data_IF_570082160427
#
_entry.id   IF_570082160427
#
_cell.length_a   1.000
_cell.length_b   1.000
_cell.length_c   1.000
_cell.angle_alpha   90.00
_cell.angle_beta   90.00
_cell.angle_gamma   90.00
#
_symmetry.space_group_name_H-M   'P 1'
#
loop_
_entity.id
_entity.type
_entity.pdbx_description
1 polymer ?
#
# COMPACT_ATOMS: atom_id res chain seq x y z
N UNK A 1 21.17 25.90 3.72
CA UNK A 1 20.31 26.58 3.14
C UNK A 1 19.23 25.21 2.73
N UNK A 2 18.61 24.80 3.75
CA UNK A 2 17.94 23.59 3.43
C UNK A 2 16.62 23.89 2.62
N UNK A 3 16.60 23.02 1.60
CA UNK A 3 15.59 23.40 0.26
C UNK A 3 14.68 22.51 0.82
N UNK A 4 13.47 23.09 1.70
CA UNK A 4 11.87 22.39 2.05
C UNK A 4 11.69 22.25 0.89
N UNK A 5 11.37 20.82 -0.10
CA UNK A 5 10.79 20.61 -0.78
C UNK A 5 9.25 20.12 -0.51
N UNK A 6 8.18 20.44 -0.98
CA UNK A 6 6.97 20.49 -0.93
C UNK A 6 6.72 19.12 -1.21
N UNK A 7 6.80 18.03 -0.51
CA UNK A 7 6.11 16.54 -1.09
C UNK A 7 4.95 15.96 -0.08
N UNK A 8 3.72 15.33 -1.09
CA UNK A 8 2.50 14.71 -0.08
C UNK A 8 2.90 13.27 0.15
N UNK A 9 4.08 12.86 -0.40
CA UNK A 9 4.44 11.59 -0.05
C UNK A 9 6.24 11.32 -0.22
N UNK A 10 6.25 10.37 1.09
CA UNK A 10 7.97 10.17 0.68
C UNK A 10 8.18 8.93 1.40
N UNK A 11 9.45 8.30 0.06
CA UNK A 11 9.87 6.79 0.42
C UNK A 11 10.88 7.31 1.26
N UNK A 12 10.70 6.62 2.51
CA UNK A 12 11.30 6.24 3.94
C UNK A 12 12.61 4.86 3.90
N UNK A 13 13.21 4.77 3.02
CA UNK A 13 14.71 3.44 2.84
C UNK A 13 15.64 4.28 3.46
N UNK A 14 16.34 5.06 3.44
CA UNK A 14 17.72 5.38 3.59
C UNK A 14 18.52 5.40 2.47
N UNK A 15 19.39 4.26 2.52
CA UNK A 15 20.04 4.26 1.20
C UNK A 15 19.70 2.54 0.54
N UNK A 16 19.97 2.61 -0.80
CA UNK A 16 19.56 1.31 -1.36
C UNK A 16 19.70 0.05 -0.97
N UNK A 17 20.99 0.01 0.19
CA UNK A 17 21.52 -1.05 0.84
C UNK A 17 20.89 -1.35 1.95
N UNK A 18 20.38 -0.33 2.49
CA UNK A 18 19.53 -0.69 3.84
C UNK A 18 18.34 -0.67 3.22
N UNK A 19 17.60 -0.63 2.26
CA UNK A 19 16.17 -0.82 1.75
C UNK A 19 16.34 -2.34 1.48
N UNK A 20 17.17 -2.45 0.49
CA UNK A 20 17.97 -4.06 -0.40
C UNK A 20 17.37 -4.97 0.91
N UNK A 21 18.38 -4.75 2.15
CA UNK A 21 18.25 -5.68 3.64
C UNK A 21 17.34 -5.47 4.47
N UNK A 22 16.61 -4.65 4.12
CA UNK A 22 14.78 -4.19 5.26
C UNK A 22 14.44 -5.29 4.49
N UNK A 23 14.39 -5.13 2.55
CA UNK A 23 13.13 -6.16 1.97
C UNK A 23 14.00 -7.50 2.18
N UNK A 24 15.41 -7.94 2.30
CA UNK A 24 15.81 -9.23 2.38
C UNK A 24 14.97 -10.07 3.87
N UNK A 25 15.21 -9.55 4.99
CA UNK A 25 14.92 -9.87 5.89
C UNK A 25 13.12 -10.42 5.78
N UNK A 26 12.22 -9.38 5.25
CA UNK A 26 10.64 -8.89 5.33
C UNK A 26 10.58 -10.42 4.14
N UNK A 27 11.25 -10.83 3.54
CA UNK A 27 10.87 -11.87 2.25
C UNK A 27 11.55 -13.28 2.95
N UNK A 28 12.26 -13.03 4.16
CA UNK A 28 12.94 -14.45 5.09
C UNK A 28 11.72 -14.47 6.51
N UNK A 29 10.82 -13.89 5.89
CA UNK A 29 9.83 -13.49 7.53
C UNK A 29 9.96 -12.92 8.27
N UNK A 30 11.02 -12.08 8.56
CA UNK A 30 11.64 -11.29 9.31
C UNK A 30 11.45 -9.37 9.67
N UNK A 31 10.56 -9.06 10.70
CA UNK A 31 10.69 -7.88 10.66
C UNK A 31 11.90 -6.74 10.95
N UNK A 32 12.07 -6.46 9.81
CA UNK A 32 13.62 -5.13 10.18
C UNK A 32 13.42 -4.39 11.42
N UNK A 33 14.68 -3.92 11.73
CA UNK A 33 14.56 -3.17 12.92
C UNK A 33 14.30 -1.94 12.61
N UNK A 34 14.43 -1.60 11.23
CA UNK A 34 14.09 0.16 10.38
C UNK A 34 13.27 -0.32 9.13
N UNK A 35 12.49 -0.78 9.35
CA UNK A 35 11.71 -1.05 7.76
C UNK A 35 11.66 0.13 6.55
N UNK A 36 11.61 -0.26 5.53
CA UNK A 36 11.17 0.69 4.48
C UNK A 36 9.66 0.90 4.61
N UNK A 37 9.52 2.58 4.22
CA UNK A 37 7.97 2.64 4.44
C UNK A 37 7.72 4.24 3.90
N UNK A 38 6.25 4.17 3.17
CA UNK A 38 5.77 5.61 2.89
C UNK A 38 5.37 6.44 4.02
N UNK A 39 5.51 7.52 4.05
CA UNK A 39 5.18 8.65 4.64
C UNK A 39 4.63 9.83 3.99
N UNK A 40 3.28 10.08 4.45
CA UNK A 40 2.71 10.62 3.18
C UNK A 40 2.07 11.98 4.28
N UNK A 41 1.86 13.24 3.79
CA UNK A 41 1.47 14.53 5.16
C UNK A 41 0.11 14.54 3.34
N UNK A 42 -1.04 14.53 3.93
CA UNK A 42 -2.58 14.98 3.24
C UNK A 42 -2.82 16.43 3.22
N UNK A 43 -2.48 16.71 4.38
CA UNK A 43 -2.95 18.45 4.96
C UNK A 43 -2.41 19.19 3.26
N UNK A 44 -0.87 18.63 2.74
CA UNK A 44 -0.49 19.60 1.14
C UNK A 44 -1.13 19.17 0.22
N UNK A 45 -2.30 18.14 0.03
CA UNK A 45 -2.99 18.43 -0.92
C UNK A 45 -4.14 18.90 -0.75
N UNK A 46 -4.55 18.79 0.76
CA UNK A 46 -5.91 19.46 1.15
C UNK A 46 -5.99 19.59 2.72
N UNK A 47 -5.97 20.78 2.01
CA UNK A 47 -5.74 22.04 3.54
C UNK A 47 -7.09 21.78 4.72
N UNK A 48 -8.20 21.51 3.71
CA UNK A 48 -9.38 21.06 4.65
C UNK A 48 -9.33 19.61 5.87
N UNK A 49 -7.54 19.26 5.83
CA UNK A 49 -7.30 18.02 6.71
C UNK A 49 -6.94 18.05 7.70
N UNK A 50 -6.54 19.55 8.10
CA UNK A 50 -5.86 20.18 9.01
C UNK A 50 -7.17 20.70 9.94
N UNK A 51 -6.73 20.04 11.49
CA UNK A 51 -7.39 19.97 12.52
C UNK A 51 -6.79 21.16 13.79
N UNK A 52 -7.29 22.32 13.79
CA UNK A 52 -6.39 23.42 14.51
C UNK A 52 -4.84 23.45 14.03
N UNK A 53 -3.81 22.94 14.82
CA UNK A 53 -2.83 23.04 14.69
C UNK A 53 -2.28 22.17 14.56
N UNK A 54 -2.69 20.56 14.14
CA UNK A 54 -2.52 19.36 14.20
C UNK A 54 -2.34 18.92 12.49
N UNK A 55 -1.46 18.18 12.13
CA UNK A 55 -0.86 17.96 10.88
C UNK A 55 -1.23 16.31 10.74
N UNK A 56 -2.35 16.01 9.97
CA UNK A 56 -2.26 14.52 9.46
C UNK A 56 -0.91 13.76 9.32
N UNK A 57 -0.74 12.99 9.45
CA UNK A 57 0.38 11.78 8.99
C UNK A 57 0.01 10.29 8.97
N UNK A 58 0.06 9.98 7.32
CA UNK A 58 -0.04 8.44 7.16
C UNK A 58 1.41 7.70 7.12
N UNK A 59 1.76 6.48 7.67
CA UNK A 59 3.00 6.09 7.49
C UNK A 59 2.78 4.50 7.11
N UNK A 60 2.89 4.17 6.46
CA UNK A 60 2.49 2.60 6.11
C UNK A 60 4.40 1.98 5.83
N UNK A 61 4.81 1.37 6.49
CA UNK A 61 5.74 0.17 6.52
C UNK A 61 5.56 -0.86 5.59
N UNK A 62 6.31 -1.75 4.93
CA UNK A 62 7.03 -3.36 4.74
C UNK A 62 7.01 -3.99 5.71
N UNK A 63 6.65 -5.17 5.97
CA UNK A 63 6.41 -5.89 6.72
C UNK A 63 6.38 -7.62 6.19
N UNK A 64 6.58 -8.50 7.27
CA UNK A 64 6.02 -9.83 6.60
C UNK A 64 4.99 -9.76 6.39
N UNK A 65 4.92 -11.00 5.32
CA UNK A 65 3.12 -11.32 4.99
C UNK A 65 2.60 -11.68 6.68
N UNK A 66 1.60 -11.68 6.68
CA UNK A 66 1.25 -12.12 8.00
C UNK A 66 1.30 -11.58 9.34
N UNK A 67 2.18 -10.49 9.43
CA UNK A 67 3.12 -10.32 10.67
C UNK A 67 1.80 -9.65 11.98
N UNK A 68 2.08 -10.33 13.10
CA UNK A 68 1.67 -10.46 14.20
C UNK A 68 1.75 -9.89 15.18
N UNK A 69 3.08 -8.63 15.08
CA UNK A 69 3.70 -8.46 15.82
C UNK A 69 3.26 -6.25 15.58
N UNK A 70 3.44 -5.66 16.42
CA UNK A 70 3.32 -4.09 16.28
C UNK A 70 4.66 -3.74 15.82
N UNK A 71 4.52 -2.84 14.84
CA UNK A 71 5.32 -2.00 13.89
C UNK A 71 5.79 -0.73 14.13
N UNK A 72 4.89 -0.32 15.12
CA UNK A 72 4.75 1.23 15.33
C UNK A 72 6.33 1.74 15.85
N UNK A 73 6.57 1.43 16.57
CA UNK A 73 8.01 1.67 17.12
C UNK A 73 9.00 1.84 16.65
N UNK A 74 9.15 0.38 15.22
CA UNK A 74 9.85 0.49 13.95
C UNK A 74 9.58 2.22 13.31
N UNK A 75 8.62 1.69 13.01
CA UNK A 75 8.32 3.00 12.34
C UNK A 75 8.51 4.35 12.07
N UNK A 76 7.91 4.76 13.84
CA UNK A 76 8.73 5.57 14.45
C UNK A 76 10.24 6.22 14.62
N UNK A 77 10.61 4.96 14.34
CA UNK A 77 12.18 5.11 14.98
C UNK A 77 12.97 5.70 13.83
N UNK A 78 11.86 5.00 12.37
CA UNK A 78 12.52 5.27 10.94
C UNK A 78 12.22 6.81 10.81
N UNK A 79 11.12 6.87 11.18
CA UNK A 79 11.02 8.32 10.61
C UNK A 79 11.71 9.81 11.77
N UNK A 80 11.63 9.23 12.76
CA UNK A 80 12.97 9.83 14.17
C UNK A 80 14.24 10.05 13.53
N UNK A 81 15.08 9.08 13.10
CA UNK A 81 16.15 9.44 12.07
C UNK A 81 16.23 10.25 11.24
N UNK A 82 15.19 10.63 10.68
CA UNK A 82 15.08 11.87 9.28
C UNK A 82 14.72 13.25 9.78
N UNK A 83 13.58 12.84 10.77
CA UNK A 83 12.97 13.79 11.71
C UNK A 83 13.21 13.84 12.78
N UNK A 84 14.35 14.61 13.79
CA UNK A 84 14.54 14.02 15.11
C UNK A 84 13.45 14.89 16.03
N UNK A 85 13.21 14.52 17.14
CA UNK A 85 12.12 15.46 17.56
C UNK A 85 10.32 14.62 16.92
N UNK A 86 10.39 14.02 16.40
CA UNK A 86 9.02 13.74 15.58
C UNK A 86 8.39 13.16 16.85
N UNK A 87 8.87 11.99 17.67
CA UNK A 87 7.97 10.97 18.50
C UNK A 87 7.32 12.20 19.46
N UNK A 88 7.83 13.58 20.26
CA UNK A 88 7.19 14.49 20.79
C UNK A 88 6.42 14.85 20.17
N UNK A 89 6.29 15.29 18.94
CA UNK A 89 4.89 15.70 18.18
C UNK A 89 4.00 15.12 18.04
N UNK A 90 4.28 13.77 18.30
CA UNK A 90 2.81 13.01 17.99
C UNK A 90 1.79 12.84 18.99
N UNK A 91 0.80 13.50 18.79
CA UNK A 91 -0.36 13.87 20.06
C UNK A 91 -1.57 12.80 20.27
N UNK A 92 -1.97 12.22 19.25
CA UNK A 92 -2.36 11.07 18.97
C UNK A 92 -1.88 9.73 17.81
N UNK A 93 -1.94 8.81 17.79
CA UNK A 93 -1.90 7.78 16.88
C UNK A 93 -3.04 6.68 16.61
N UNK A 94 -2.55 6.60 15.37
CA UNK A 94 -3.98 5.24 15.08
C UNK A 94 -3.52 3.90 14.42
N UNK A 95 -2.96 2.89 14.98
CA UNK A 95 -2.75 1.65 13.80
C UNK A 95 -3.44 0.52 13.66
N UNK A 96 -3.28 0.24 12.43
CA UNK A 96 -3.82 -0.57 11.68
C UNK A 96 -2.92 -1.58 11.12
N UNK A 97 -3.09 -2.91 12.11
CA UNK A 97 -2.06 -4.14 12.20
C UNK A 97 -2.72 -4.91 10.47
N UNK A 98 -1.90 -5.48 10.20
CA UNK A 98 -1.21 -6.76 9.15
C UNK A 98 -3.15 -7.22 9.38
N UNK A 99 -3.58 -7.74 10.59
CA UNK A 99 -5.03 -8.48 10.96
C UNK A 99 -5.90 -7.76 10.74
N UNK A 100 -6.17 -6.21 11.02
CA UNK A 100 -7.31 -4.89 10.86
C UNK A 100 -7.19 -5.26 9.33
N UNK A 101 -5.95 -4.72 8.68
CA UNK A 101 -6.39 -4.57 7.04
C UNK A 101 -6.67 -6.21 6.29
N UNK A 102 -6.57 -7.38 6.70
CA UNK A 102 -7.06 -8.03 6.45
C UNK A 102 -8.61 -8.60 6.21
N UNK A 103 -9.01 -7.95 7.85
CA UNK A 103 -10.35 -8.09 8.38
C UNK A 103 -11.27 -6.96 7.79
N UNK A 104 -10.69 -5.62 7.66
CA UNK A 104 -11.34 -4.75 6.66
C UNK A 104 -11.84 -4.80 5.39
N UNK A 105 -10.69 -5.62 4.75
CA UNK A 105 -10.60 -5.69 3.46
C UNK A 105 -10.17 -7.20 2.94
N UNK A 106 -10.97 -8.22 2.84
CA UNK A 106 -10.17 -9.68 2.69
C UNK A 106 -9.36 -10.07 1.11
N UNK A 107 -9.46 -8.88 0.33
CA UNK A 107 -8.67 -8.75 -0.80
C UNK A 107 -7.36 -8.12 0.25
N UNK A 108 -6.94 -7.96 1.08
CA UNK A 108 -5.40 -7.70 1.72
C UNK A 108 -5.32 -9.01 2.91
N UNK A 109 -5.48 -10.35 1.97
CA UNK A 109 -4.93 -11.43 2.94
C UNK A 109 -3.53 -11.34 3.48
N UNK A 110 -3.34 -11.62 5.29
CA UNK A 110 -2.02 -11.18 5.30
C UNK A 110 -0.89 -10.06 5.24
N UNK A 111 -2.66 -9.03 5.11
CA UNK A 111 -2.09 -7.64 5.25
C UNK A 111 -1.59 -7.00 3.53
N UNK A 112 -1.36 -8.14 2.51
CA UNK A 112 -1.63 -7.78 1.25
C UNK A 112 -2.10 -6.39 0.38
N UNK A 113 -1.67 -5.71 0.42
CA UNK A 113 -2.48 -4.91 -0.09
C UNK A 113 -2.44 -4.87 -1.59
N UNK A 114 -1.59 -5.51 -2.23
CA UNK A 114 -1.04 -5.96 -3.81
C UNK A 114 -1.73 -7.03 -3.76
N UNK A 115 -2.09 -8.09 -3.47
CA UNK A 115 -2.72 -9.35 -3.93
C UNK A 115 -1.57 -9.86 -4.48
N UNK A 116 -0.44 -10.37 -3.51
CA UNK A 116 0.83 -10.94 -3.74
C UNK A 116 1.85 -10.05 -4.02
N UNK A 117 2.86 -10.70 -4.58
CA UNK A 117 3.97 -10.14 -4.67
C UNK A 117 4.55 -10.30 -6.05
N UNK A 118 5.16 -8.54 -6.26
CA UNK A 118 5.45 -7.88 -7.64
C UNK A 118 6.76 -8.46 -7.76
N UNK A 119 7.17 -9.74 -7.90
CA UNK A 119 8.66 -9.96 -8.72
C UNK A 119 8.42 -10.27 -9.94
N UNK A 120 9.64 -9.59 -10.59
CA UNK A 120 9.75 -10.36 -12.19
C UNK A 120 9.06 -11.09 -12.31
N UNK A 121 9.20 -12.72 -11.76
CA UNK A 121 8.88 -14.16 -12.54
C UNK A 121 7.16 -14.24 -12.30
N UNK A 122 6.58 -13.25 -11.00
CA UNK A 122 5.37 -13.37 -10.67
C UNK A 122 4.57 -12.89 -12.12
N UNK A 123 4.93 -11.84 -12.43
CA UNK A 123 4.73 -10.13 -12.96
C UNK A 123 3.67 -10.78 -14.53
N UNK A 124 4.10 -11.89 -14.76
CA UNK A 124 3.76 -12.82 -16.09
C UNK A 124 2.68 -13.37 -16.07
N UNK A 125 2.40 -13.89 -14.78
CA UNK A 125 1.40 -14.88 -14.42
C UNK A 125 -0.04 -14.11 -13.22
N UNK A 126 0.43 -12.54 -13.53
CA UNK A 126 -0.35 -11.84 -12.09
C UNK A 126 -1.29 -11.62 -12.79
N UNK A 127 -2.92 -11.85 -12.64
CA UNK A 127 -3.25 -12.33 -11.11
C UNK A 127 -3.72 -13.37 -10.91
N UNK A 128 -3.94 -14.33 -12.45
CA UNK A 128 -3.74 -15.29 -12.00
C UNK A 128 -3.42 -16.26 -13.54
N UNK A 129 -2.89 -16.99 -14.19
CA UNK A 129 -2.43 -17.99 -15.07
C UNK A 129 -4.14 -18.24 -16.19
N UNK A 130 -5.05 -17.31 -16.17
CA UNK A 130 -5.97 -17.44 -16.68
C UNK A 130 -6.08 -17.31 -18.55
N UNK A 131 -6.70 -17.93 -19.36
CA UNK A 131 -6.79 -17.55 -20.72
C UNK A 131 -7.41 -16.11 -21.25
N UNK A 132 -8.52 -15.69 -19.97
CA UNK A 132 -9.42 -14.34 -19.83
C UNK A 132 -9.19 -14.24 -18.16
N UNK A 133 -8.05 -13.34 -17.46
CA UNK A 133 -8.23 -12.68 -16.74
C UNK A 133 -9.21 -11.17 -15.78
N UNK A 134 -10.20 -11.67 -16.67
CA UNK A 134 -11.29 -10.37 -16.79
C UNK A 134 -12.98 -11.35 -16.59
N UNK A 135 -12.73 -12.13 -16.55
CA UNK A 135 -13.78 -12.91 -16.07
C UNK A 135 -13.60 -13.62 -15.22
N UNK A 136 -14.93 -13.71 -13.84
CA UNK A 136 -15.30 -14.85 -12.34
C UNK A 136 -15.06 -15.96 -12.54
N UNK A 137 -15.44 -16.85 -14.36
CA UNK A 137 -16.22 -18.16 -14.84
C UNK A 137 -17.61 -18.13 -14.38
N UNK A 138 -17.98 -16.88 -14.29
CA UNK A 138 -19.87 -16.48 -14.19
C UNK A 138 -20.06 -16.22 -15.48
N UNK A 139 -20.75 -16.28 -16.05
CA UNK A 139 -21.13 -15.35 -16.84
C UNK A 139 -21.65 -14.02 -16.39
N UNK A 140 -21.17 -12.66 -16.74
CA UNK A 140 -22.08 -11.58 -16.81
C UNK A 140 -21.27 -10.92 -15.73
N UNK A 141 -20.40 -11.64 -14.94
CA UNK A 141 -19.38 -11.71 -13.68
C UNK A 141 -18.08 -10.99 -14.18
N UNK A 142 -17.61 -9.68 -14.01
CA UNK A 142 -16.06 -9.15 -14.40
C UNK A 142 -15.84 -8.77 -12.90
N UNK A 143 -14.51 -9.19 -12.26
CA UNK A 143 -14.17 -8.89 -11.09
C UNK A 143 -13.12 -7.77 -11.47
N UNK A 144 -13.74 -6.52 -10.67
CA UNK A 144 -12.91 -4.75 -11.14
C UNK A 144 -12.78 -4.57 -9.80
N UNK A 145 -11.01 -4.55 -9.64
CA UNK A 145 -10.47 -3.82 -8.42
C UNK A 145 -8.69 -3.88 -8.53
N UNK A 146 -8.27 -3.52 -7.89
CA UNK A 146 -6.90 -3.55 -7.55
C UNK A 146 -6.04 -5.03 -7.92
N UNK A 147 -6.55 -6.03 -7.74
CA UNK A 147 -6.46 -7.45 -8.29
C UNK A 147 -6.73 -7.89 -9.39
N UNK A 148 -7.34 -7.23 -10.12
CA UNK A 148 -7.16 -7.68 -11.55
C UNK A 148 -6.15 -6.60 -12.36
N UNK A 149 -6.18 -7.01 -14.37
CA UNK A 149 -5.66 -6.85 -14.79
C UNK A 149 -5.87 -5.41 -14.93
N UNK A 150 -4.51 -4.20 -15.09
CA UNK A 150 -3.39 -4.53 -15.69
C UNK A 150 -2.39 -4.80 -14.83
N UNK A 151 -2.51 -4.22 -13.59
CA UNK A 151 -1.37 -4.39 -12.31
C UNK A 151 -2.05 -3.67 -11.10
N UNK A 152 -1.38 -3.97 -9.85
CA UNK A 152 -1.48 -3.40 -8.41
C UNK A 152 -2.09 -2.32 -8.39
N UNK A 153 -2.45 -1.53 -7.39
CA UNK A 153 -2.82 0.12 -7.56
C UNK A 153 -3.68 0.93 -8.14
N UNK A 154 -4.15 2.12 -7.58
CA UNK A 154 -5.11 2.81 -7.90
C UNK A 154 -5.49 3.62 -9.07
N UNK A 155 -4.79 2.79 -9.87
CA UNK A 155 -4.61 3.20 -11.69
C UNK A 155 -5.81 4.05 -12.30
N UNK A 156 -7.34 2.98 -11.85
CA UNK A 156 -8.40 3.19 -12.60
C UNK A 156 -8.48 2.49 -13.76
N UNK A 157 -7.72 2.07 -14.19
CA UNK A 157 -7.63 1.08 -15.87
C UNK A 157 -8.57 -0.39 -15.24
N UNK A 158 -8.88 -0.99 -14.13
CA UNK A 158 -9.30 -2.11 -14.29
C UNK A 158 -10.90 -1.62 -14.26
N UNK A 159 -11.33 -0.51 -13.98
CA UNK A 159 -12.52 0.15 -14.42
C UNK A 159 -12.98 0.84 -15.89
N UNK A 160 -11.98 1.30 -16.62
CA UNK A 160 -12.22 1.49 -18.00
C UNK A 160 -12.12 0.64 -18.73
N UNK A 161 -11.02 -0.73 -18.47
CA UNK A 161 -11.69 -2.05 -19.41
C UNK A 161 -12.78 -3.10 -18.93
N UNK A 162 -13.10 -2.48 -17.62
CA UNK A 162 -15.01 -3.02 -17.77
C UNK A 162 -15.74 -2.40 -18.40
N UNK A 163 -15.47 -0.92 -19.21
CA UNK A 163 -16.63 -0.83 -20.47
C UNK A 163 -16.63 -1.05 -21.45
N UNK A 164 -14.96 -1.34 -22.38
CA UNK A 164 -14.88 -2.28 -23.64
C UNK A 164 -15.33 -3.49 -23.52
N UNK A 165 -15.61 -4.51 -22.52
CA UNK A 165 -15.74 -6.10 -21.98
C UNK A 165 -17.40 -6.16 -21.36
N UNK A 166 -17.65 -5.52 -21.63
CA UNK A 166 -19.39 -5.53 -21.18
C UNK A 166 -19.69 -5.93 -22.79
N UNK A 167 -20.56 -6.47 -23.05
CA UNK A 167 -21.07 -6.92 -24.39
C UNK A 167 -22.20 -5.93 -25.03
N UNK A 168 -22.40 -5.46 -25.80
CA UNK A 168 -23.81 -4.77 -26.43
C UNK A 168 -25.08 -5.06 -25.71
N UNK A 169 -25.25 -6.23 -25.97
CA UNK A 169 -26.22 -6.93 -25.43
C UNK A 169 -27.21 -6.62 -23.94
N UNK A 170 -26.56 -6.26 -23.37
CA UNK A 170 -27.11 -5.54 -21.92
C UNK A 170 -28.56 -4.54 -22.52
N UNK A 171 -29.31 -4.90 -23.07
CA UNK A 171 -30.66 -4.27 -23.46
C UNK A 171 -31.05 -4.27 -21.66
N UNK A 172 -31.02 -3.12 -21.19
CA UNK A 172 -31.99 -2.84 -19.86
C UNK A 172 -33.76 -3.08 -20.18
N UNK A 173 -34.20 -4.34 -19.53
CA UNK A 173 -35.17 -4.56 -19.40
C UNK A 173 -36.31 -4.02 -18.16
#
# INVERSE_FOLDING_TARGET
MSTTVVVGTIHLGGTFEETAADEDEIMGWRMPTRPFGLVGQQDLAGPSRLVSNTQPVCAHAHVPHGYRGDATDPVIGRIERFAPGFREHVVRRHVRSVTQVERCNPKGAGGDISAGANTMRRMPVWPCLAPDPDTAGIPGVHPRSSATPPCTGVHGMCGYDAVGSVPAHLEVR
#
